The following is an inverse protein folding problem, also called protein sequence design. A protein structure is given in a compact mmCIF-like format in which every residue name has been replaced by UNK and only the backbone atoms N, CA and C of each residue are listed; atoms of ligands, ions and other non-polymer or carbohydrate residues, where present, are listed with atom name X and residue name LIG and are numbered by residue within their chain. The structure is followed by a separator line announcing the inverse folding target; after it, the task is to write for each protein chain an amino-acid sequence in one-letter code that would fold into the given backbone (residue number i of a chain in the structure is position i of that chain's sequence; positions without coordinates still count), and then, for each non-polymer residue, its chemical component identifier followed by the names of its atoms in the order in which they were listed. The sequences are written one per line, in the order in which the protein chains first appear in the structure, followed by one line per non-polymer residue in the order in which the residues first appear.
data_IF_597317704276
#
_entry.id   IF_597317704276
#
_cell.length_a   1.000
_cell.length_b   1.000
_cell.length_c   1.000
_cell.angle_alpha   90.00
_cell.angle_beta   90.00
_cell.angle_gamma   90.00
#
_symmetry.space_group_name_H-M   'P 1'
#
loop_
_entity.id
_entity.type
_entity.pdbx_description
1 polymer ?
#
# COMPACT_ATOMS: atom_id res chain seq x y z
N UNK A 1 4.96 -69.56 4.17
CA UNK A 1 6.09 -70.22 4.89
C UNK A 1 7.34 -71.12 4.24
N UNK A 2 8.36 -70.11 3.73
CA UNK A 2 9.78 -71.03 2.85
C UNK A 2 10.41 -69.94 2.76
N UNK A 3 11.62 -69.96 3.47
CA UNK A 3 12.66 -69.40 3.72
C UNK A 3 13.88 -69.33 2.37
N UNK A 4 14.56 -68.28 2.04
CA UNK A 4 15.16 -68.26 1.11
C UNK A 4 16.24 -67.09 1.24
N UNK A 5 17.53 -68.05 1.81
CA UNK A 5 18.53 -66.94 2.31
C UNK A 5 19.29 -66.94 1.16
N UNK A 6 19.58 -65.97 0.77
CA UNK A 6 20.81 -65.67 -0.31
C UNK A 6 22.06 -64.39 0.40
N UNK A 7 23.11 -64.40 0.31
CA UNK A 7 24.08 -63.73 0.89
C UNK A 7 24.02 -62.82 0.04
N UNK A 8 24.67 -61.24 0.45
CA UNK A 8 25.94 -60.28 1.08
C UNK A 8 26.69 -60.31 -0.51
N UNK A 9 26.84 -59.52 -1.32
CA UNK A 9 27.57 -58.85 -2.43
C UNK A 9 27.89 -57.61 -2.19
N UNK A 10 28.48 -56.88 -1.32
CA UNK A 10 28.58 -55.20 -1.32
C UNK A 10 29.28 -54.81 -2.40
N UNK A 11 28.34 -54.23 -3.12
CA UNK A 11 28.65 -53.08 -4.42
C UNK A 11 28.78 -52.05 -3.90
N UNK A 12 30.28 -51.68 -3.84
CA UNK A 12 31.09 -50.11 -3.76
C UNK A 12 30.55 -49.29 -4.67
N UNK A 13 29.69 -48.26 -4.43
CA UNK A 13 29.63 -47.43 -5.12
C UNK A 13 30.46 -45.96 -4.87
N UNK A 14 31.45 -45.40 -5.45
CA UNK A 14 32.72 -44.73 -5.40
C UNK A 14 31.94 -43.32 -5.44
N UNK A 15 31.86 -42.66 -5.02
CA UNK A 15 31.26 -41.29 -4.99
C UNK A 15 32.34 -40.34 -5.77
N UNK A 16 32.05 -39.59 -6.88
CA UNK A 16 33.26 -38.17 -7.53
C UNK A 16 32.94 -37.40 -7.03
N UNK A 17 33.92 -37.08 -6.09
CA UNK A 17 34.55 -36.20 -5.11
C UNK A 17 34.71 -34.74 -6.08
N UNK A 18 34.07 -33.76 -6.23
CA UNK A 18 34.03 -32.82 -7.17
C UNK A 18 35.29 -31.76 -5.87
N UNK A 19 36.37 -31.83 -6.29
CA UNK A 19 37.68 -30.77 -5.55
C UNK A 19 37.05 -29.28 -6.60
N UNK A 20 37.86 -28.52 -5.79
CA UNK A 20 37.82 -27.27 -6.69
C UNK A 20 39.09 -27.23 -7.66
N UNK A 21 38.69 -26.72 -8.76
CA UNK A 21 39.86 -26.83 -10.24
C UNK A 21 40.71 -24.98 -10.13
N UNK A 22 41.58 -24.68 -9.06
CA UNK A 22 42.51 -24.00 -9.53
C UNK A 22 43.18 -24.05 -10.99
N UNK A 23 43.09 -22.74 -11.88
CA UNK A 23 43.64 -22.93 -12.76
C UNK A 23 44.76 -21.93 -12.47
N UNK A 24 46.08 -21.93 -13.22
CA UNK A 24 47.37 -21.37 -12.59
C UNK A 24 47.50 -19.78 -13.23
N UNK A 25 48.47 -19.04 -12.18
CA UNK A 25 48.77 -17.89 -12.23
C UNK A 25 50.01 -17.90 -13.24
N UNK A 26 49.82 -17.11 -14.34
CA UNK A 26 51.13 -16.50 -15.14
C UNK A 26 51.02 -15.40 -14.63
N UNK A 27 52.59 -15.13 -13.68
CA UNK A 27 53.21 -13.79 -13.22
C UNK A 27 54.34 -13.68 -14.20
N UNK A 28 54.02 -12.19 -14.82
CA UNK A 28 55.61 -11.06 -15.30
C UNK A 28 54.87 -9.63 -14.51
N UNK A 29 56.08 -9.92 -13.64
CA UNK A 29 56.24 -8.61 -12.59
C UNK A 29 56.48 -7.53 -13.36
N UNK A 30 56.11 -5.88 -13.45
CA UNK A 30 56.76 -4.77 -13.28
C UNK A 30 56.05 -3.81 -12.60
N UNK A 31 56.02 -3.60 -11.65
CA UNK A 31 55.70 -2.28 -10.99
C UNK A 31 54.88 -1.03 -11.18
N UNK A 32 53.75 -0.41 -11.32
CA UNK A 32 53.79 1.03 -11.33
C UNK A 32 52.83 1.43 -10.88
N UNK A 33 52.58 2.28 -9.20
CA UNK A 33 51.95 3.27 -8.58
C UNK A 33 49.95 2.69 -8.26
N UNK A 34 49.95 3.19 -7.16
CA UNK A 34 48.55 3.12 -6.48
C UNK A 34 48.14 4.23 -7.28
N UNK A 35 46.56 4.22 -7.41
CA UNK A 35 45.82 5.42 -8.14
C UNK A 35 44.35 4.71 -7.98
N UNK A 36 43.71 4.87 -6.39
CA UNK A 36 41.91 3.86 -6.27
C UNK A 36 41.68 5.33 -7.23
N UNK A 37 41.12 4.90 -8.29
CA UNK A 37 39.86 5.60 -8.90
C UNK A 37 38.55 4.86 -8.13
N UNK A 38 37.69 6.00 -7.16
CA UNK A 38 36.63 5.68 -6.65
C UNK A 38 35.77 6.20 -7.81
N UNK A 39 34.83 5.13 -8.53
CA UNK A 39 33.76 5.34 -9.19
C UNK A 39 32.61 5.60 -7.72
N UNK A 40 32.33 6.39 -7.40
CA UNK A 40 31.28 7.24 -6.56
C UNK A 40 30.68 8.48 -7.65
N UNK A 41 29.78 7.68 -8.40
CA UNK A 41 29.03 8.92 -9.19
C UNK A 41 27.28 8.23 -8.96
N UNK A 42 26.60 7.83 -8.09
CA UNK A 42 25.72 7.88 -7.91
C UNK A 42 24.58 9.02 -8.08
N UNK A 43 24.28 9.13 -9.45
CA UNK A 43 23.75 9.69 -9.91
C UNK A 43 22.61 9.77 -9.19
N UNK A 44 21.84 11.42 -8.64
CA UNK A 44 21.03 11.60 -7.93
C UNK A 44 20.10 12.25 -8.97
N UNK A 45 19.40 11.41 -9.10
CA UNK A 45 17.94 12.40 -9.52
C UNK A 45 17.51 12.71 -9.15
N UNK A 46 17.22 14.32 -9.42
CA UNK A 46 16.46 14.88 -7.81
C UNK A 46 15.46 14.49 -7.67
N UNK A 47 15.03 13.70 -7.00
CA UNK A 47 13.65 13.59 -5.95
C UNK A 47 12.85 14.89 -6.00
N UNK A 48 11.78 14.66 -6.69
CA UNK A 48 10.71 16.05 -7.34
C UNK A 48 9.65 15.62 -5.61
N UNK A 49 10.54 16.72 -4.84
CA UNK A 49 9.60 17.11 -3.58
C UNK A 49 7.85 16.93 -4.09
N UNK A 50 7.17 15.37 -3.62
CA UNK A 50 5.83 15.07 -3.83
C UNK A 50 4.92 16.31 -2.90
N UNK A 51 3.77 16.93 -3.11
CA UNK A 51 3.06 17.55 -2.13
C UNK A 51 2.93 16.57 -1.06
N UNK A 52 2.90 16.78 0.24
CA UNK A 52 2.38 15.93 1.60
C UNK A 52 0.20 15.51 0.84
N UNK A 53 0.69 14.27 1.06
CA UNK A 53 -0.86 14.07 1.19
C UNK A 53 -1.87 14.45 2.28
N UNK A 54 -2.73 14.81 1.38
CA UNK A 54 -3.73 15.66 2.07
C UNK A 54 -5.62 14.81 2.27
N UNK A 55 -6.01 14.85 3.20
CA UNK A 55 -7.11 13.89 3.21
C UNK A 55 -8.41 14.33 2.56
N UNK A 56 -8.42 16.01 2.65
CA UNK A 56 -9.18 17.41 2.60
C UNK A 56 -9.73 17.20 1.07
N UNK A 57 -8.65 17.00 0.76
CA UNK A 57 -8.95 16.70 -0.94
C UNK A 57 -9.09 15.48 -1.72
N UNK A 58 -9.48 14.45 -0.85
CA UNK A 58 -9.88 13.56 -1.42
C UNK A 58 -11.87 13.64 -1.39
N UNK A 59 -12.64 13.34 -2.28
CA UNK A 59 -13.86 13.75 -2.27
C UNK A 59 -14.54 12.71 -1.60
N UNK A 60 -15.44 13.39 -1.11
CA UNK A 60 -16.40 12.46 -0.35
C UNK A 60 -17.53 12.33 -0.79
N UNK A 61 -17.79 10.55 -1.15
CA UNK A 61 -18.85 10.09 -1.53
C UNK A 61 -20.60 9.83 -0.42
N UNK A 62 -21.17 9.91 -0.87
CA UNK A 62 -22.57 8.91 0.17
C UNK A 62 -23.03 7.65 -0.41
N UNK A 63 -22.52 6.88 -1.02
CA UNK A 63 -22.69 5.78 -1.32
C UNK A 63 -22.18 5.31 -0.33
N UNK A 64 -23.95 3.99 -0.02
CA UNK A 64 -23.49 3.03 1.14
C UNK A 64 -22.53 1.81 0.84
N UNK A 65 -21.54 1.34 1.49
CA UNK A 65 -20.44 0.49 1.67
C UNK A 65 -20.84 -0.64 1.99
N UNK A 66 -22.02 -0.97 2.63
CA UNK A 66 -22.21 -1.86 3.14
C UNK A 66 -21.74 -1.94 4.34
N UNK A 67 -21.28 -3.65 5.11
CA UNK A 67 -20.48 -3.59 6.48
C UNK A 67 -19.07 -3.83 6.03
N UNK A 68 -18.33 -3.38 7.02
CA UNK A 68 -17.24 -3.85 7.06
C UNK A 68 -16.81 -5.19 6.86
N UNK A 69 -15.59 -5.62 6.39
CA UNK A 69 -14.64 -4.66 5.45
C UNK A 69 -14.90 -4.54 4.06
N UNK A 70 -16.19 -3.99 3.71
CA UNK A 70 -16.74 -3.60 2.74
C UNK A 70 -16.45 -4.21 1.60
N UNK A 71 -15.03 -4.75 1.26
CA UNK A 71 -14.51 -5.07 -0.35
C UNK A 71 -14.35 -6.75 -0.04
N UNK A 72 -15.28 -7.45 -0.60
CA UNK A 72 -15.01 -9.27 -1.01
C UNK A 72 -13.89 -9.27 -1.50
N UNK A 73 -12.63 -10.46 -1.35
CA UNK A 73 -12.13 -11.06 -2.55
C UNK A 73 -12.53 -10.93 -3.53
N UNK A 74 -11.83 -10.71 -4.70
CA UNK A 74 -12.34 -11.09 -5.97
C UNK A 74 -12.36 -12.10 -6.55
N UNK A 75 -13.82 -12.43 -7.68
CA UNK A 75 -14.09 -14.17 -7.99
C UNK A 75 -12.79 -15.01 -8.56
N UNK A 76 -12.81 -15.80 -7.78
CA UNK A 76 -11.61 -16.70 -7.76
C UNK A 76 -10.04 -16.75 -6.97
N UNK A 77 -10.60 -15.99 -6.24
CA UNK A 77 -9.75 -15.53 -4.79
C UNK A 77 -10.68 -15.71 -3.17
N UNK A 78 -9.51 -15.70 -2.34
CA UNK A 78 -10.25 -15.81 -1.10
C UNK A 78 -9.36 -15.30 -0.18
N UNK A 79 -9.83 -14.59 0.98
CA UNK A 79 -9.00 -14.64 2.00
C UNK A 79 -8.57 -15.81 3.13
N UNK A 80 -7.46 -15.56 3.48
CA UNK A 80 -6.76 -16.52 4.63
C UNK A 80 -6.23 -15.68 5.94
N UNK A 81 -6.21 -16.22 6.74
CA UNK A 81 -5.16 -15.81 7.84
C UNK A 81 -5.89 -14.63 8.26
N UNK A 82 -7.28 -13.98 8.24
CA UNK A 82 -8.29 -13.02 8.46
C UNK A 82 -7.48 -12.70 10.08
N UNK A 83 -7.42 -11.34 10.40
CA UNK A 83 -7.31 -10.54 11.61
C UNK A 83 -8.22 -9.47 11.43
N UNK A 84 -9.34 -9.72 12.66
CA UNK A 84 -10.22 -8.24 12.22
C UNK A 84 -10.03 -7.83 14.23
N UNK A 85 -9.94 -6.22 14.11
CA UNK A 85 -9.71 -6.05 15.51
C UNK A 85 -10.86 -4.02 15.67
N UNK A 86 -11.69 -3.82 16.32
CA UNK A 86 -12.51 -2.87 16.72
C UNK A 86 -11.59 -1.92 16.41
N UNK A 87 -9.99 -2.09 16.77
CA UNK A 87 -9.11 -0.80 17.13
C UNK A 87 -7.52 -1.12 16.75
N UNK A 88 -6.94 -0.28 15.65
CA UNK A 88 -5.44 -1.13 15.14
C UNK A 88 -5.29 0.06 14.45
N UNK A 89 -3.60 -0.21 14.67
CA UNK A 89 -2.69 0.79 13.59
C UNK A 89 -2.25 0.12 12.86
N UNK A 90 -2.17 1.07 11.00
CA UNK A 90 -1.32 0.57 10.56
C UNK A 90 -0.80 1.51 9.69
N UNK A 91 0.21 1.14 9.16
CA UNK A 91 0.86 2.15 7.93
C UNK A 91 0.49 1.66 6.41
N UNK A 92 0.01 3.20 5.90
CA UNK A 92 -0.08 3.12 4.61
C UNK A 92 0.58 3.90 3.95
N UNK A 93 0.84 3.50 2.61
CA UNK A 93 1.82 4.52 1.63
C UNK A 93 0.72 5.56 0.85
N UNK A 94 0.73 7.21 1.35
CA UNK A 94 0.31 7.70 0.38
C UNK A 94 1.48 9.39 -0.33
N UNK A 95 1.55 9.45 -1.43
CA UNK A 95 2.34 10.32 -1.88
C UNK A 95 3.91 10.02 -1.43
N UNK A 96 4.16 8.98 -1.44
CA UNK A 96 5.37 8.36 -1.02
C UNK A 96 5.80 8.57 0.55
N UNK A 97 4.96 8.76 1.29
CA UNK A 97 5.10 8.80 2.99
C UNK A 97 4.16 7.49 3.28
N UNK A 98 4.46 6.96 4.32
CA UNK A 98 4.63 6.10 5.40
C UNK A 98 3.50 6.40 6.30
N UNK A 99 1.86 7.09 6.15
CA UNK A 99 1.11 7.27 7.50
C UNK A 99 0.65 6.18 8.02
N UNK A 100 0.90 6.10 9.61
CA UNK A 100 0.08 5.90 10.80
C UNK A 100 -1.40 5.81 10.38
N UNK A 101 -2.19 4.90 10.59
CA UNK A 101 -3.90 5.01 10.48
C UNK A 101 -4.17 4.53 11.25
N UNK A 102 -4.88 4.65 12.50
CA UNK A 102 -5.78 4.01 13.38
C UNK A 102 -7.18 3.79 13.03
N UNK A 103 -7.87 2.82 13.45
CA UNK A 103 -9.46 3.00 13.38
C UNK A 103 -9.60 1.08 13.54
N UNK A 104 -10.89 0.63 13.23
CA UNK A 104 -10.65 -0.11 13.06
C UNK A 104 -10.48 -1.32 11.65
N UNK A 105 -9.75 -2.54 11.87
CA UNK A 105 -8.68 -2.93 11.01
C UNK A 105 -9.36 -4.17 10.51
N UNK A 106 -9.32 -4.59 9.68
CA UNK A 106 -9.26 -5.67 9.10
C UNK A 106 -7.92 -6.32 7.80
N UNK A 107 -6.97 -7.03 8.33
CA UNK A 107 -5.91 -7.62 7.36
C UNK A 107 -6.30 -9.04 7.06
N UNK A 108 -5.72 -9.85 5.80
CA UNK A 108 -5.65 -10.38 5.24
C UNK A 108 -4.82 -10.79 4.29
N UNK A 109 -4.40 -12.29 4.00
CA UNK A 109 -3.98 -12.56 3.26
C UNK A 109 -4.84 -12.87 1.80
N UNK A 110 -4.29 -12.85 0.37
CA UNK A 110 -4.84 -13.00 -0.66
C UNK A 110 -4.61 -14.27 -1.16
N UNK A 111 -5.45 -14.99 -1.52
CA UNK A 111 -4.86 -16.04 -2.23
C UNK A 111 -5.76 -16.82 -2.98
N UNK A 112 -5.47 -17.50 -4.15
CA UNK A 112 -6.30 -18.51 -4.97
C UNK A 112 -7.42 -19.21 -4.08
N UNK A 113 -8.81 -19.21 -5.01
CA UNK A 113 -9.04 -20.48 -4.62
C UNK A 113 -8.38 -21.72 -4.76
N UNK A 114 -8.74 -22.15 -3.80
CA UNK A 114 -7.88 -24.19 -3.97
C UNK A 114 -8.77 -25.12 -4.95
N UNK A 115 -9.51 -24.72 -5.48
CA UNK A 115 -10.14 -24.92 -6.72
C UNK A 115 -9.92 -24.64 -7.78
N UNK A 116 -8.98 -23.67 -7.64
CA UNK A 116 -8.53 -23.32 -9.32
C UNK A 116 -6.94 -22.74 -9.42
N UNK A 117 -6.44 -24.06 -9.76
CA UNK A 117 -4.81 -24.33 -9.48
C UNK A 117 -3.98 -23.55 -10.54
N UNK A 118 -4.39 -22.32 -11.29
CA UNK A 118 -3.65 -21.40 -11.98
C UNK A 118 -3.16 -20.58 -11.35
N UNK A 119 -1.86 -19.76 -11.44
CA UNK A 119 -1.04 -18.93 -11.22
C UNK A 119 -1.47 -17.64 -10.41
N UNK A 120 -1.25 -17.16 -8.99
CA UNK A 120 -1.92 -15.66 -8.99
C UNK A 120 -1.57 -14.80 -9.71
N UNK A 121 -2.70 -14.30 -10.11
CA UNK A 121 -2.50 -12.66 -11.07
C UNK A 121 -2.75 -11.39 -10.36
N UNK A 122 -1.43 -10.86 -10.64
CA UNK A 122 -1.84 -9.78 -10.02
C UNK A 122 -2.44 -8.58 -10.69
N UNK A 123 -2.58 -8.82 -11.71
CA UNK A 123 -3.34 -7.55 -12.82
C UNK A 123 -4.66 -7.88 -12.58
N UNK A 124 -5.44 -8.97 -12.33
CA UNK A 124 -6.04 -9.47 -12.04
C UNK A 124 -7.18 -8.94 -11.20
N UNK A 125 -6.41 -9.27 -9.59
CA UNK A 125 -6.84 -9.02 -8.96
C UNK A 125 -6.96 -7.27 -8.74
N UNK A 126 -5.62 -6.43 -9.09
CA UNK A 126 -5.70 -4.83 -8.94
C UNK A 126 -6.63 -4.47 -10.00
N UNK A 127 -6.88 -4.83 -11.12
CA UNK A 127 -8.53 -4.17 -11.79
C UNK A 127 -9.84 -4.92 -11.38
N UNK A 128 -9.77 -5.72 -10.48
CA UNK A 128 -11.02 -5.89 -9.64
C UNK A 128 -11.46 -5.00 -8.34
N UNK A 129 -10.22 -4.70 -7.68
CA UNK A 129 -10.13 -3.99 -6.44
C UNK A 129 -9.99 -2.33 -7.03
N UNK A 130 -9.54 -2.08 -8.41
CA UNK A 130 -9.84 -0.78 -8.40
C UNK A 130 -10.69 -0.65 -8.61
N UNK A 131 -11.55 -1.20 -9.77
CA UNK A 131 -12.63 -1.22 -10.00
C UNK A 131 -13.82 -1.03 -8.81
N UNK A 132 -13.81 -1.81 -8.23
CA UNK A 132 -14.53 -2.17 -6.73
C UNK A 132 -14.51 -0.79 -5.74
N UNK A 133 -13.30 -0.32 -5.71
CA UNK A 133 -13.25 0.42 -4.71
C UNK A 133 -13.43 1.94 -5.34
N UNK A 134 -13.05 2.47 -6.98
CA UNK A 134 -13.45 3.20 -7.63
C UNK A 134 -15.12 3.59 -7.97
N UNK A 135 -15.50 2.90 -8.32
CA UNK A 135 -17.14 2.80 -8.11
C UNK A 135 -18.02 2.94 -6.97
N UNK A 136 -17.39 2.50 -6.04
CA UNK A 136 -18.02 3.60 -4.86
C UNK A 136 -17.16 5.09 -4.40
N UNK A 137 -16.49 5.93 -5.00
CA UNK A 137 -15.93 7.22 -5.25
C UNK A 137 -14.06 6.88 -4.76
N UNK A 138 -13.81 5.92 -4.46
CA UNK A 138 -12.32 5.64 -3.75
C UNK A 138 -11.16 6.53 -4.68
N UNK A 139 -10.21 6.70 -4.15
CA UNK A 139 -9.26 7.63 -5.24
C UNK A 139 -8.16 6.50 -4.73
N UNK A 140 -7.25 6.36 -6.13
CA UNK A 140 -5.74 5.29 -5.48
C UNK A 140 -4.68 6.86 -5.43
N UNK A 141 -3.82 6.54 -4.51
CA UNK A 141 -3.31 7.90 -3.45
C UNK A 141 -2.15 7.26 -3.84
N UNK A 142 -1.37 6.33 -4.16
CA UNK A 142 -0.12 5.29 -4.32
C UNK A 142 -0.45 4.10 -5.18
N UNK A 143 0.94 4.04 -6.11
CA UNK A 143 1.29 2.88 -6.45
C UNK A 143 2.55 2.93 -6.86
N UNK A 144 3.33 3.11 -5.73
CA UNK A 144 4.79 3.01 -5.38
C UNK A 144 5.44 1.94 -4.65
N UNK A 145 6.58 1.93 -4.30
CA UNK A 145 7.39 0.95 -3.61
C UNK A 145 8.02 2.24 -2.53
N UNK A 146 7.59 1.79 -1.16
CA UNK A 146 8.22 2.62 -0.03
C UNK A 146 9.70 2.92 -0.04
N UNK A 147 9.99 4.31 -0.08
CA UNK A 147 11.85 4.80 -0.26
C UNK A 147 12.24 3.75 0.58
N UNK A 148 13.53 3.45 0.67
CA UNK A 148 14.41 2.55 1.64
C UNK A 148 14.59 3.50 3.02
N UNK A 149 14.76 5.12 2.23
CA UNK A 149 14.62 6.67 3.72
C UNK A 149 13.49 6.24 4.84
N UNK A 150 12.17 6.06 3.26
CA UNK A 150 10.83 6.15 4.21
C UNK A 150 10.98 5.18 5.17
N UNK A 151 11.11 3.80 4.78
CA UNK A 151 10.67 2.71 5.23
C UNK A 151 11.76 2.93 6.91
N UNK A 152 13.02 3.29 6.92
CA UNK A 152 13.77 3.72 7.95
C UNK A 152 13.51 4.97 8.91
N UNK A 153 12.64 6.04 7.89
CA UNK A 153 12.51 6.76 8.80
C UNK A 153 10.33 6.30 10.03
N UNK A 154 9.99 5.11 9.78
CA UNK A 154 9.29 4.49 9.79
C UNK A 154 9.71 3.52 11.29
N UNK A 155 11.31 2.92 11.02
CA UNK A 155 11.08 1.76 11.58
C UNK A 155 10.98 0.29 11.73
N UNK A 156 12.42 -0.57 11.49
CA UNK A 156 11.30 -2.31 11.95
C UNK A 156 10.68 -2.34 12.66
N UNK A 157 11.06 -1.60 14.05
CA UNK A 157 10.13 -1.94 15.18
C UNK A 157 8.38 -1.48 15.33
N UNK A 158 8.46 -0.43 14.26
CA UNK A 158 6.89 -0.09 14.11
C UNK A 158 6.33 -0.76 12.79
N UNK A 159 6.93 -1.60 12.05
CA UNK A 159 6.68 -2.45 10.97
C UNK A 159 6.22 -3.80 11.01
N UNK A 160 7.60 -4.65 12.03
CA UNK A 160 7.34 -6.00 12.51
C UNK A 160 7.51 -5.73 13.92
N UNK A 161 7.90 -5.95 14.71
CA UNK A 161 7.92 -5.86 16.36
C UNK A 161 6.14 -5.70 16.68
N UNK A 162 5.76 -4.07 16.35
CA UNK A 162 4.12 -3.79 16.61
C UNK A 162 3.63 -4.00 15.72
N UNK A 163 3.56 -5.48 14.47
CA UNK A 163 3.07 -5.81 13.52
C UNK A 163 1.88 -4.46 13.19
N UNK A 164 2.40 -3.23 12.85
CA UNK A 164 1.65 -2.11 12.06
C UNK A 164 2.05 -1.70 10.82
N UNK A 165 2.53 -3.04 10.37
CA UNK A 165 2.91 -3.34 8.76
C UNK A 165 2.62 -4.50 7.83
N UNK A 166 1.51 -4.82 7.88
CA UNK A 166 1.25 -6.04 7.59
C UNK A 166 1.51 -6.15 5.85
N UNK A 167 0.81 -4.81 5.40
CA UNK A 167 1.15 -4.99 4.12
C UNK A 167 2.69 -4.31 3.20
N UNK A 168 3.11 -3.58 3.72
CA UNK A 168 4.67 -2.93 3.79
C UNK A 168 5.19 -3.91 3.80
N UNK A 169 5.58 -5.00 5.04
CA UNK A 169 6.37 -5.57 5.71
C UNK A 169 6.94 -6.48 4.35
N UNK A 170 6.34 -6.93 3.51
CA UNK A 170 6.36 -7.67 2.20
C UNK A 170 7.87 -6.83 1.41
N UNK A 171 8.29 -5.62 1.95
CA UNK A 171 9.48 -5.26 1.17
C UNK A 171 9.56 -4.90 -0.32
N UNK A 172 10.15 -3.99 -1.07
CA UNK A 172 10.25 -3.69 -2.25
C UNK A 172 9.64 -4.38 -2.75
N UNK A 173 8.03 -4.33 -2.71
CA UNK A 173 6.58 -4.43 -3.73
C UNK A 173 6.23 -2.96 -3.53
N UNK A 174 5.43 -2.84 -4.25
CA UNK A 174 4.47 -1.69 -4.69
C UNK A 174 2.72 -1.98 -4.10
N UNK A 175 2.90 -0.97 -2.91
CA UNK A 175 2.05 -0.56 -2.18
C UNK A 175 0.75 0.13 -2.80
N UNK A 176 -0.37 -0.80 -3.54
CA UNK A 176 -1.29 0.05 -4.21
C UNK A 176 -2.33 0.38 -3.18
N UNK A 177 -2.46 1.73 -3.02
CA UNK A 177 -3.44 2.19 -2.01
C UNK A 177 -4.58 3.23 -1.98
N UNK A 178 -5.95 2.94 -1.71
CA UNK A 178 -6.78 3.67 -2.08
C UNK A 178 -7.36 4.25 -0.83
N UNK A 179 -7.77 5.47 -1.08
CA UNK A 179 -8.60 6.45 0.35
C UNK A 179 -9.92 6.21 -0.22
N UNK A 180 -10.81 6.31 0.58
CA UNK A 180 -11.99 7.13 0.38
C UNK A 180 -12.82 7.81 1.53
N UNK A 181 -14.03 8.74 1.40
CA UNK A 181 -14.24 9.62 2.43
C UNK A 181 -15.88 9.53 2.48
N UNK A 182 -16.90 9.04 3.61
CA UNK A 182 -17.55 9.42 3.47
C UNK A 182 -18.04 9.71 4.73
N UNK A 183 -19.32 10.40 4.91
CA UNK A 183 -19.85 10.73 6.06
C UNK A 183 -19.60 10.29 7.35
N UNK A 184 -18.86 11.05 8.14
CA UNK A 184 -18.14 10.61 9.23
C UNK A 184 -17.00 9.39 9.37
N UNK A 185 -16.66 9.36 8.16
CA UNK A 185 -15.45 7.82 8.46
C UNK A 185 -14.45 8.20 6.61
N UNK A 186 -13.43 7.69 7.09
CA UNK A 186 -12.59 8.05 6.06
C UNK A 186 -11.82 5.96 6.08
N UNK A 187 -11.84 5.57 5.26
CA UNK A 187 -11.85 4.30 4.64
C UNK A 187 -10.22 4.44 3.56
N UNK A 188 -9.57 3.37 4.43
CA UNK A 188 -7.74 2.99 3.83
C UNK A 188 -8.05 1.44 3.39
N UNK A 189 -7.15 1.46 2.08
CA UNK A 189 -7.14 0.18 1.61
C UNK A 189 -5.88 -0.11 0.84
N UNK A 190 -4.61 -1.12 1.22
CA UNK A 190 -3.61 -1.13 0.73
C UNK A 190 -3.39 -2.63 0.16
N UNK A 191 -2.82 -2.75 -0.83
CA UNK A 191 -2.19 -4.02 -1.35
C UNK A 191 -1.10 -4.25 -1.59
N UNK A 192 -0.62 -5.39 -1.23
CA UNK A 192 0.53 -6.02 -1.63
C UNK A 192 0.71 -7.22 -2.10
N UNK A 193 1.28 -7.37 -3.34
CA UNK A 193 1.43 -9.01 -4.08
C UNK A 193 2.28 -8.87 -5.00
N UNK A 194 2.59 -10.14 -4.76
CA UNK A 194 3.54 -10.83 -5.42
C UNK A 194 2.70 -12.22 -6.82
N UNK A 195 3.64 -12.94 -7.18
CA UNK A 195 2.97 -14.02 -8.39
C UNK A 195 2.50 -14.85 -7.53
N UNK A 196 2.58 -15.10 -6.17
CA UNK A 196 2.05 -16.74 -5.50
C UNK A 196 1.06 -15.82 -4.63
N UNK A 197 0.87 -14.96 -3.72
CA UNK A 197 -0.50 -14.45 -3.04
C UNK A 197 -0.52 -12.82 -3.04
N UNK A 198 -0.94 -12.39 -2.20
CA UNK A 198 -1.38 -11.39 -1.65
C UNK A 198 -1.34 -11.31 -0.22
N UNK A 199 -1.33 -9.43 0.32
CA UNK A 199 -1.96 -8.89 1.40
C UNK A 199 -2.88 -7.91 0.95
N UNK A 200 -4.52 -7.81 2.13
CA UNK A 200 -4.41 -6.55 2.65
C UNK A 200 -4.74 -6.07 3.45
N UNK A 201 -4.74 -4.62 3.67
CA UNK A 201 -5.11 -3.90 5.03
C UNK A 201 -6.37 -3.18 4.38
N UNK A 202 -7.15 -3.16 4.93
CA UNK A 202 -8.83 -2.48 5.59
C UNK A 202 -8.80 -1.44 6.62
N UNK A 203 -8.85 -0.36 7.19
CA UNK A 203 -8.80 0.47 7.80
C UNK A 203 -9.78 1.53 7.63
N UNK A 204 -11.08 0.98 8.66
CA UNK A 204 -12.16 2.47 8.47
C UNK A 204 -11.96 2.95 9.87
N UNK A 205 -11.16 4.17 9.93
CA UNK A 205 -11.65 5.33 10.76
C UNK A 205 -12.68 6.64 11.28
N UNK A 206 -13.41 6.52 12.09
CA UNK A 206 -14.60 6.98 12.27
C UNK A 206 -15.72 5.75 11.81
N UNK A 207 -17.15 6.24 12.20
CA UNK A 207 -18.32 5.43 11.97
C UNK A 207 -18.77 5.91 10.71
N UNK A 208 -19.74 4.58 9.93
CA UNK A 208 -19.36 4.65 8.78
C UNK A 208 -21.71 5.38 8.93
N UNK A 209 -22.20 5.96 8.73
CA UNK A 209 -23.40 6.50 8.48
C UNK A 209 -23.90 5.77 7.24
N UNK A 210 -24.41 4.76 7.45
CA UNK A 210 -25.17 3.94 7.02
C UNK A 210 -26.59 4.94 6.65
N UNK A 211 -26.86 4.66 5.34
CA UNK A 211 -28.44 5.37 4.36
C UNK A 211 -29.11 6.56 5.09
N UNK A 212 -28.58 7.74 4.55
CA UNK A 212 -29.47 8.74 4.67
C UNK A 212 -30.79 9.07 3.86
N UNK A 213 -31.77 9.29 4.56
CA UNK A 213 -33.28 9.11 3.96
C UNK A 213 -32.82 10.53 3.00
N UNK A 214 -33.51 10.30 1.99
CA UNK A 214 -33.87 11.69 0.93
C UNK A 214 -33.67 13.31 0.86
N UNK A 215 -34.28 13.21 2.75
CA UNK A 215 -34.27 14.72 3.17
C UNK A 215 -33.16 15.25 4.08
N UNK A 216 -32.71 13.76 4.28
CA UNK A 216 -30.59 14.36 5.14
C UNK A 216 -29.72 14.61 4.22
N UNK A 217 -29.65 13.56 2.78
CA UNK A 217 -28.80 14.29 2.01
C UNK A 217 -29.00 15.37 1.80
N UNK A 218 -29.74 16.31 1.57
CA UNK A 218 -30.42 17.17 1.08
C UNK A 218 -29.62 18.44 2.19
N UNK A 219 -29.78 18.50 3.57
CA UNK A 219 -29.49 19.28 4.93
C UNK A 219 -27.56 18.98 4.85
N UNK A 220 -27.09 17.89 4.10
CA UNK A 220 -25.61 17.67 4.48
C UNK A 220 -24.89 18.32 3.32
N UNK A 221 -26.13 18.59 2.12
CA UNK A 221 -25.25 19.29 1.01
C UNK A 221 -25.61 20.44 1.42
N UNK A 222 -26.53 21.07 1.94
CA UNK A 222 -26.74 22.43 2.35
C UNK A 222 -26.13 22.93 3.31
N UNK A 223 -25.43 22.59 4.18
CA UNK A 223 -24.31 22.44 5.48
C UNK A 223 -22.75 22.27 4.66
N UNK A 224 -22.73 21.47 3.91
CA UNK A 224 -21.36 21.17 3.12
C UNK A 224 -21.16 22.79 2.37
N UNK A 225 -22.14 22.95 1.00
CA UNK A 225 -22.09 24.16 0.55
C UNK A 225 -21.77 25.19 1.23
N UNK A 226 -22.47 25.62 2.12
CA UNK A 226 -22.41 26.15 3.92
C UNK A 226 -20.95 26.74 4.15
N UNK A 227 -20.17 25.90 4.44
CA UNK A 227 -19.10 25.53 4.68
C UNK A 227 -18.16 26.02 3.64
N UNK A 228 -18.16 25.69 2.60
CA UNK A 228 -17.18 25.92 1.31
C UNK A 228 -17.57 27.26 1.16
N UNK A 229 -18.90 28.03 1.09
CA UNK A 229 -19.05 29.43 0.75
C UNK A 229 -18.56 29.54 1.83
N UNK A 230 -18.24 29.84 2.99
CA UNK A 230 -17.91 30.66 4.52
C UNK A 230 -16.19 30.82 4.15
N UNK A 231 -15.58 29.26 3.86
CA UNK A 231 -14.10 29.75 3.22
C UNK A 231 -13.52 30.42 2.49
N UNK A 232 -14.15 30.76 1.34
CA UNK A 232 -14.02 31.43 0.52
C UNK A 232 -14.07 32.88 1.19
N UNK A 233 -15.14 33.34 1.76
CA UNK A 233 -14.98 34.37 1.75
C UNK A 233 -14.26 34.77 3.36
N UNK A 234 -13.86 34.10 3.99
CA UNK A 234 -13.00 34.38 5.33
C UNK A 234 -11.32 35.22 4.53
N UNK A 235 -11.28 34.40 3.11
CA UNK A 235 -9.92 35.16 2.43
C UNK A 235 -10.08 35.99 1.95
N UNK A 236 -11.61 36.91 1.89
CA UNK A 236 -11.54 37.60 0.96
C UNK A 236 -11.70 39.16 1.67
N UNK A 237 -11.48 39.32 2.75
CA UNK A 237 -11.74 40.71 4.15
C UNK A 237 -9.98 41.32 4.27
N UNK A 238 -10.06 41.88 2.73
CA UNK A 238 -9.05 42.42 2.14
C UNK A 238 -8.42 43.36 0.94
N UNK A 239 -9.62 43.78 0.34
CA UNK A 239 -9.68 44.97 -0.33
C UNK A 239 -11.71 45.71 -0.36
N UNK A 240 -11.10 46.59 -0.01
CA UNK A 240 -12.61 47.49 -0.22
C UNK A 240 -12.03 48.78 -1.12
N UNK A 241 -13.13 48.82 -2.42
CA UNK A 241 -12.21 49.77 -3.43
C UNK A 241 -13.03 50.90 -2.24
N UNK A 242 -12.67 51.57 -2.07
CA UNK A 242 -13.35 53.09 -1.85
C UNK A 242 -14.53 53.81 -3.01
N UNK A 243 -15.35 53.93 -2.86
CA UNK A 243 -16.21 54.62 -4.08
C UNK A 243 -16.41 56.24 -3.45
N UNK A 244 -15.38 57.06 -3.87
CA UNK A 244 -15.51 58.22 -3.79
C UNK A 244 -17.04 58.53 -4.44
N UNK A 245 -17.92 59.25 -3.58
CA UNK A 245 -19.07 60.09 -3.88
C UNK A 245 -18.97 61.23 -4.11
N UNK A 246 -18.79 61.80 -5.23
CA UNK A 246 -18.66 63.83 -5.23
C UNK A 246 -19.58 63.93 -6.29
N UNK A 247 -20.94 64.41 -5.32
CA UNK A 247 -21.94 65.48 -5.93
C UNK A 247 -22.28 65.92 -6.95
N UNK A 248 -23.16 66.01 -7.69
CA UNK A 248 -23.92 66.47 -8.40
C UNK A 248 -23.98 68.18 -8.26
N UNK A 249 -23.50 68.87 -9.45
CA UNK A 249 -24.07 70.58 -9.73
C UNK A 249 -23.31 70.52 -10.74
#
# INVERSE_FOLDING_TARGET
MKRYLYALLPLLYILPACQPHKQPIVHNDSTVTDTMVAADTAETYPAVARAAFNMSKVPKTNLDLGDFPFFPAPKGYQYRNVKLKDRGEEYFLADGKLMPVEGKTFKAELVREESKPAMFSISKVEKSYDKMITSVGGVKVSTDIPTKAEMERVGDDEIYDKERGFTVGFGGIELNTYVLRNRGAEVWVQLSMNNVYGAICIIQKGEFVKGMKEGDVRRDLSETSRIEYNDLMVDSEGVVPEVDTLLQQ
#
